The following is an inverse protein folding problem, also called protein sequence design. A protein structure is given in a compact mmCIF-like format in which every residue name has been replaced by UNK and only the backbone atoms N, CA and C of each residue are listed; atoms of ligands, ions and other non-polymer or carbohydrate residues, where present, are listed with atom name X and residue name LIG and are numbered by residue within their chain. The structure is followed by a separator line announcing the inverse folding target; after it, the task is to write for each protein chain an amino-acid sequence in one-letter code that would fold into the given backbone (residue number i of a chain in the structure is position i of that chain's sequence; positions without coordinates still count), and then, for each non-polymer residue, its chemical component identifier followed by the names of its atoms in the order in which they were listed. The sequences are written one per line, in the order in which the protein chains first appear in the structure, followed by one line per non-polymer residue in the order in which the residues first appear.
data_IF_932706928567
#
_entry.id   IF_932706928567
#
_cell.length_a   1.000
_cell.length_b   1.000
_cell.length_c   1.000
_cell.angle_alpha   90.00
_cell.angle_beta   90.00
_cell.angle_gamma   90.00
#
_symmetry.space_group_name_H-M   'P 1'
#
loop_
_entity.id
_entity.type
_entity.pdbx_description
1 polymer ?
#
# COMPACT_ATOMS: atom_id res chain seq x y z
N UNK A 1 -6.26 11.65 -9.99
CA UNK A 1 -5.61 10.63 -9.51
C UNK A 1 -5.44 10.53 -7.84
N UNK A 2 -6.43 9.55 -7.24
CA UNK A 2 -6.41 9.81 -5.71
C UNK A 2 -5.50 8.41 -5.45
N UNK A 3 -4.68 9.45 -4.22
CA UNK A 3 -3.75 8.51 -3.43
C UNK A 3 -4.43 7.32 -2.62
N UNK A 4 -5.67 7.11 -2.72
CA UNK A 4 -6.27 6.07 -1.35
C UNK A 4 -7.40 5.50 -2.36
N UNK A 5 -8.07 4.53 -2.08
CA UNK A 5 -9.03 3.77 -2.57
C UNK A 5 -10.16 4.39 -2.65
N UNK A 6 -10.89 4.57 -1.30
CA UNK A 6 -12.44 5.33 -0.76
C UNK A 6 -11.87 6.04 0.27
N UNK A 7 -11.43 7.03 0.59
CA UNK A 7 -11.07 7.72 1.38
C UNK A 7 -12.30 8.35 2.51
N UNK A 8 -13.34 8.83 1.22
CA UNK A 8 -14.80 9.09 2.08
C UNK A 8 -15.56 7.54 2.47
N UNK A 9 -15.18 6.86 2.67
CA UNK A 9 -15.66 5.41 3.00
C UNK A 9 -14.70 4.72 4.09
N UNK A 10 -13.66 5.40 4.70
CA UNK A 10 -12.67 5.25 5.73
C UNK A 10 -11.74 3.78 4.89
N UNK A 11 -12.11 3.60 3.78
CA UNK A 11 -11.06 2.93 3.08
C UNK A 11 -9.62 3.89 2.35
N UNK A 12 -8.63 3.75 3.21
CA UNK A 12 -7.65 4.53 3.46
C UNK A 12 -6.28 3.24 2.77
N UNK A 13 -6.75 2.22 2.26
CA UNK A 13 -5.82 1.34 1.43
C UNK A 13 -5.33 1.90 0.07
N UNK A 14 -4.22 2.15 -0.96
CA UNK A 14 -3.28 2.57 -1.48
C UNK A 14 -4.50 2.25 -2.49
N UNK A 15 -4.30 2.92 -3.71
CA UNK A 15 -5.76 3.14 -4.96
C UNK A 15 -4.23 2.45 -5.98
N UNK A 16 -4.75 1.71 -6.84
CA UNK A 16 -4.46 1.12 -8.08
C UNK A 16 -3.82 2.22 -9.16
N UNK A 17 -3.76 3.30 -9.22
CA UNK A 17 -3.49 4.32 -9.72
C UNK A 17 -2.21 5.44 -8.77
N UNK A 18 -2.04 5.22 -7.93
CA UNK A 18 -0.97 5.80 -6.79
C UNK A 18 0.60 6.03 -6.65
N UNK A 19 0.90 7.22 -6.82
CA UNK A 19 2.31 7.31 -7.20
C UNK A 19 3.03 6.45 -5.83
N UNK A 20 2.40 6.64 -4.77
CA UNK A 20 3.64 5.68 -3.82
C UNK A 20 3.71 4.53 -3.87
N UNK A 21 3.42 3.87 -4.89
CA UNK A 21 3.73 2.38 -4.88
C UNK A 21 5.04 2.16 -4.98
N UNK A 22 5.77 1.15 -4.53
CA UNK A 22 7.13 1.00 -4.48
C UNK A 22 8.35 1.68 -3.98
N UNK A 23 7.33 3.15 -3.50
CA UNK A 23 8.81 4.27 -2.99
C UNK A 23 9.78 4.21 -1.51
N UNK A 24 8.94 3.29 -1.02
CA UNK A 24 9.29 2.86 0.22
C UNK A 24 10.81 2.36 0.40
N UNK A 25 11.56 2.12 1.18
CA UNK A 25 12.81 1.68 1.46
C UNK A 25 12.75 0.42 2.18
N UNK A 26 13.47 -0.30 1.21
CA UNK A 26 13.71 -1.68 0.88
C UNK A 26 14.81 -1.76 2.62
N UNK A 27 15.48 -1.38 3.14
CA UNK A 27 16.23 -1.13 4.16
C UNK A 27 15.28 -0.75 5.30
N UNK A 28 14.47 -0.30 5.38
CA UNK A 28 13.20 -0.28 6.72
C UNK A 28 12.20 -0.97 6.61
N UNK A 29 12.30 -1.80 4.95
CA UNK A 29 11.10 -3.04 5.20
C UNK A 29 11.93 -4.29 5.72
N UNK A 30 12.78 -4.52 5.68
CA UNK A 30 13.89 -5.33 6.46
C UNK A 30 13.44 -5.40 7.62
N UNK A 31 13.55 -4.03 8.60
CA UNK A 31 13.57 -4.38 9.79
C UNK A 31 12.05 -4.33 10.49
N UNK A 32 11.14 -3.85 9.54
CA UNK A 32 9.60 -3.73 9.88
C UNK A 32 8.57 -4.74 8.37
N UNK A 33 9.01 -5.68 8.13
CA UNK A 33 8.25 -6.44 7.31
C UNK A 33 7.14 -6.80 6.83
N UNK A 34 6.21 -6.34 7.62
CA UNK A 34 4.83 -6.41 7.34
C UNK A 34 4.15 -4.88 7.50
N UNK A 35 3.02 -5.17 6.80
CA UNK A 35 1.85 -3.94 6.92
C UNK A 35 1.33 -3.77 8.16
N UNK A 36 0.55 -2.82 8.40
CA UNK A 36 -0.98 -3.34 9.39
C UNK A 36 -2.25 -4.19 9.03
N UNK A 37 -1.95 -4.69 7.93
CA UNK A 37 -2.44 -5.71 7.47
C UNK A 37 -1.93 -7.24 7.56
N UNK A 38 -0.36 -7.44 8.25
CA UNK A 38 -0.13 -8.30 7.80
C UNK A 38 0.83 -8.72 6.57
N UNK A 39 0.82 -7.62 5.55
CA UNK A 39 1.42 -7.98 4.02
C UNK A 39 2.93 -8.01 4.41
N UNK A 40 3.38 -8.74 3.38
CA UNK A 40 5.05 -8.64 3.26
C UNK A 40 5.37 -7.52 2.18
N UNK A 41 6.17 -6.39 3.13
CA UNK A 41 6.80 -5.17 2.02
C UNK A 41 8.20 -5.15 1.43
N UNK A 42 8.85 -6.03 2.16
CA UNK A 42 10.20 -6.29 2.11
C UNK A 42 10.78 -6.14 0.94
N UNK A 43 10.42 -6.48 -0.42
CA UNK A 43 10.89 -6.37 -1.76
C UNK A 43 10.91 -5.23 -2.30
N UNK A 44 9.85 -4.50 -2.49
CA UNK A 44 8.69 -3.44 -3.12
C UNK A 44 7.90 -2.51 -2.44
N UNK A 45 8.76 -2.09 -1.06
CA UNK A 45 7.84 -1.40 0.33
C UNK A 45 7.02 -0.21 -0.86
N UNK A 46 5.79 0.05 -0.15
CA UNK A 46 5.02 1.07 -0.24
C UNK A 46 5.06 2.58 0.36
N UNK A 47 4.99 3.30 0.12
CA UNK A 47 5.05 4.41 1.50
C UNK A 47 3.61 4.47 2.69
N UNK A 48 3.16 4.59 3.47
CA UNK A 48 2.79 4.60 4.30
C UNK A 48 2.21 3.66 5.22
N UNK A 49 1.08 2.86 5.58
CA UNK A 49 1.07 2.08 6.35
C UNK A 49 0.34 0.74 6.01
N UNK A 50 -0.11 0.50 4.92
CA UNK A 50 -0.44 -0.68 4.20
C UNK A 50 -0.11 -0.80 3.35
N UNK A 51 0.14 -1.80 2.81
CA UNK A 51 0.90 -2.47 1.19
C UNK A 51 -0.10 -2.37 0.34
N UNK A 52 -0.20 -2.18 -1.18
CA UNK A 52 -1.01 -2.11 -2.23
C UNK A 52 -1.23 -3.26 -2.81
N UNK A 53 -2.72 -3.83 -2.86
CA UNK A 53 -2.99 -4.96 -3.25
C UNK A 53 -3.79 -4.28 -4.55
N UNK A 54 -3.52 -5.66 -5.45
CA UNK A 54 -4.81 -5.04 -6.58
C UNK A 54 -6.08 -5.67 -5.85
N UNK A 55 -7.19 -4.68 -6.20
CA UNK A 55 -8.53 -4.80 -6.03
C UNK A 55 -8.82 -5.06 -7.45
N UNK A 56 -9.33 -6.52 -6.84
CA UNK A 56 -10.80 -7.36 -8.23
C UNK A 56 -11.73 -6.14 -8.71
N UNK A 57 -12.15 -6.29 -9.83
CA UNK A 57 -12.90 -5.28 -10.02
C UNK A 57 -14.31 -5.60 -9.91
N UNK A 58 -14.99 -5.11 -8.93
CA UNK A 58 -16.57 -5.33 -8.62
C UNK A 58 -17.34 -5.01 -9.88
N UNK A 59 -18.01 -6.72 -10.33
CA UNK A 59 -19.01 -6.40 -11.13
C UNK A 59 -20.36 -5.65 -11.05
#
# INVERSE_FOLDING_TARGET
QTAFHQPSTNDFRISQESEVIGLGKSTHAAMVPYDLKGNNRIVTPDLGALQHEVFEKED
#
